data_IF_037124281116
#
_entry.id   IF_037124281116
#
_cell.length_a   1.000
_cell.length_b   1.000
_cell.length_c   1.000
_cell.angle_alpha   90.00
_cell.angle_beta   90.00
_cell.angle_gamma   90.00
#
_symmetry.space_group_name_H-M   'P 1'
#
loop_
_entity.id
_entity.type
_entity.pdbx_description
1 polymer ?
#
# COMPACT_ATOMS: atom_id res chain seq x y z
N UNK A 1 -20.54 -20.33 5.40
CA UNK A 1 -19.13 -19.35 4.30
C UNK A 1 -20.34 -18.53 3.50
N UNK A 2 -20.15 -17.14 3.73
CA UNK A 2 -21.04 -16.55 3.31
C UNK A 2 -19.90 -15.82 1.73
N UNK A 3 -19.17 -15.75 1.25
CA UNK A 3 -18.73 -15.46 0.46
C UNK A 3 -19.27 -14.56 -1.15
N UNK A 4 -21.01 -15.04 -1.35
CA UNK A 4 -20.70 -14.46 -2.69
C UNK A 4 -21.04 -13.02 -2.41
N UNK A 5 -21.60 -12.62 -1.08
CA UNK A 5 -22.13 -11.31 -0.82
C UNK A 5 -21.17 -10.38 -1.00
N UNK A 6 -19.71 -10.59 -0.62
CA UNK A 6 -18.78 -9.56 -0.09
C UNK A 6 -18.09 -9.05 -1.56
N UNK A 7 -18.19 -9.79 -2.45
CA UNK A 7 -17.17 -9.55 -4.01
C UNK A 7 -18.59 -8.81 -4.51
N UNK A 8 -19.40 -8.81 -4.73
CA UNK A 8 -20.38 -8.58 -5.74
C UNK A 8 -20.22 -7.29 -6.15
N UNK A 9 -19.96 -6.57 -5.14
CA UNK A 9 -19.80 -4.55 -5.22
C UNK A 9 -18.22 -4.62 -5.53
N UNK A 10 -17.56 -5.68 -5.13
CA UNK A 10 -16.06 -5.14 -5.48
C UNK A 10 -15.63 -4.43 -7.00
N UNK A 11 -16.19 -4.26 -8.00
CA UNK A 11 -15.71 -3.30 -9.15
C UNK A 11 -16.29 -1.84 -8.51
N UNK A 12 -17.60 -2.04 -8.63
CA UNK A 12 -18.01 -0.47 -7.81
C UNK A 12 -17.04 0.36 -6.61
N UNK A 13 -16.55 -0.73 -5.35
CA UNK A 13 -16.27 -0.05 -4.59
C UNK A 13 -14.62 0.62 -5.15
N UNK A 14 -14.14 -0.86 -5.89
CA UNK A 14 -12.79 -0.30 -6.55
C UNK A 14 -12.86 0.80 -7.88
N UNK A 15 -13.82 1.14 -8.41
CA UNK A 15 -13.57 2.00 -9.49
C UNK A 15 -12.93 3.25 -9.29
N UNK A 16 -12.87 3.88 -8.26
CA UNK A 16 -11.99 5.28 -7.44
C UNK A 16 -10.33 5.19 -7.80
N UNK A 17 -10.39 3.73 -7.57
CA UNK A 17 -8.43 3.40 -7.61
C UNK A 17 -7.85 2.67 -8.91
N UNK A 18 -9.08 1.99 -9.43
CA UNK A 18 -8.57 0.67 -10.60
C UNK A 18 -9.42 1.85 -11.90
N UNK A 19 -8.95 1.36 -12.90
CA UNK A 19 -9.31 1.49 -14.24
C UNK A 19 -9.41 -0.17 -14.56
N UNK A 20 -10.82 -0.43 -14.70
CA UNK A 20 -11.99 -1.94 -14.66
C UNK A 20 -12.67 -2.02 -16.15
N UNK A 21 -11.26 -2.69 -17.13
CA UNK A 21 -11.51 -2.58 -18.50
C UNK A 21 -12.59 -3.96 -18.78
N UNK A 22 -14.25 -4.65 -18.53
CA UNK A 22 -14.61 -5.47 -19.01
C UNK A 22 -14.35 -6.21 -20.45
N UNK A 23 -14.52 -7.59 -20.40
CA UNK A 23 -14.07 -8.38 -21.92
C UNK A 23 -15.03 -9.39 -21.75
N UNK A 24 -15.32 -10.47 -22.64
CA UNK A 24 -16.35 -11.14 -22.26
C UNK A 24 -15.49 -12.37 -23.29
N UNK A 25 -15.56 -13.65 -22.61
CA UNK A 25 -14.72 -15.17 -22.97
C UNK A 25 -15.90 -15.67 -23.69
N UNK A 26 -15.80 -16.43 -25.02
CA UNK A 26 -16.50 -17.37 -25.06
C UNK A 26 -16.08 -18.64 -24.93
N UNK A 27 -16.79 -19.49 -23.63
CA UNK A 27 -16.61 -20.65 -22.80
C UNK A 27 -17.36 -22.16 -24.05
N UNK A 28 -17.70 -21.73 -25.14
CA UNK A 28 -18.58 -22.77 -25.14
C UNK A 28 -20.19 -23.24 -24.99
N UNK A 29 -20.35 -21.99 -23.55
CA UNK A 29 -22.17 -21.55 -22.96
C UNK A 29 -22.60 -20.68 -24.15
N UNK A 30 -23.67 -21.05 -23.49
CA UNK A 30 -25.53 -19.78 -24.64
C UNK A 30 -24.86 -18.58 -24.26
N UNK A 31 -24.05 -17.87 -23.08
CA UNK A 31 -23.44 -16.50 -22.66
C UNK A 31 -22.14 -16.72 -22.62
N UNK A 32 -21.82 -16.27 -23.05
CA UNK A 32 -20.45 -15.70 -23.23
C UNK A 32 -19.66 -15.01 -22.13
N UNK A 33 -19.00 -15.64 -21.15
CA UNK A 33 -18.50 -15.02 -19.91
C UNK A 33 -18.09 -14.10 -19.23
N UNK A 34 -18.20 -12.52 -18.77
CA UNK A 34 -17.88 -11.31 -18.29
C UNK A 34 -16.18 -11.84 -17.76
N UNK A 35 -15.38 -10.97 -17.88
CA UNK A 35 -14.04 -11.09 -17.28
C UNK A 35 -13.56 -9.56 -17.16
N UNK A 36 -12.80 -9.12 -16.39
CA UNK A 36 -12.51 -8.11 -16.11
C UNK A 36 -10.68 -7.81 -16.18
N UNK A 37 -10.95 -7.02 -16.62
CA UNK A 37 -9.14 -6.49 -16.61
C UNK A 37 -8.90 -4.90 -15.67
N UNK A 38 -8.07 -5.24 -14.54
CA UNK A 38 -8.08 -4.21 -13.64
C UNK A 38 -6.05 -3.81 -14.21
N UNK A 39 -6.63 -2.62 -14.46
CA UNK A 39 -5.06 -1.76 -14.47
C UNK A 39 -5.30 -0.79 -13.31
N UNK A 40 -3.75 -1.04 -13.05
CA UNK A 40 -3.51 -0.24 -11.35
C UNK A 40 -2.60 0.50 -11.70
N UNK A 41 -3.05 1.65 -11.17
CA UNK A 41 -2.51 2.68 -11.58
C UNK A 41 -0.95 2.89 -11.12
N UNK A 42 -0.38 3.59 -11.45
CA UNK A 42 1.15 3.95 -10.98
C UNK A 42 1.46 4.31 -10.02
N UNK A 43 2.38 3.30 -9.20
CA UNK A 43 3.00 3.60 -8.34
C UNK A 43 3.03 5.32 -7.48
N UNK A 44 2.65 5.69 -6.45
CA UNK A 44 2.93 7.03 -6.36
C UNK A 44 4.51 7.32 -5.87
N UNK A 45 5.02 8.60 -6.13
CA UNK A 45 6.13 8.44 -6.06
C UNK A 45 6.98 8.75 -4.50
N UNK A 46 5.97 9.23 -3.14
CA UNK A 46 6.12 9.22 -2.39
C UNK A 46 5.07 8.55 -1.48
N UNK A 47 5.91 6.76 -1.67
CA UNK A 47 5.49 6.04 -0.59
C UNK A 47 6.38 5.97 0.35
N UNK A 48 6.00 4.69 1.18
CA UNK A 48 6.67 3.81 2.03
C UNK A 48 6.71 2.42 2.38
N UNK A 49 7.30 2.03 2.53
CA UNK A 49 7.34 0.27 2.43
C UNK A 49 7.56 -0.32 4.04
N UNK A 50 6.49 -1.03 4.40
CA UNK A 50 6.77 -1.49 5.82
C UNK A 50 6.87 -2.74 6.13
N UNK A 51 7.19 -3.17 6.97
CA UNK A 51 7.37 -4.58 6.85
C UNK A 51 6.19 -5.33 8.01
N UNK A 52 6.63 -6.61 7.48
CA UNK A 52 5.85 -7.74 8.11
C UNK A 52 5.53 -7.35 9.76
N UNK A 53 6.77 -7.14 10.41
CA UNK A 53 6.80 -6.76 11.34
C UNK A 53 6.03 -6.09 11.91
N UNK A 54 5.70 -5.07 11.49
CA UNK A 54 4.87 -4.32 12.41
C UNK A 54 2.94 -4.48 12.62
N UNK A 55 2.95 -5.73 11.93
CA UNK A 55 1.78 -6.48 11.97
C UNK A 55 1.44 -7.34 13.19
N UNK A 56 2.90 -7.52 13.58
CA UNK A 56 2.53 -8.11 15.35
C UNK A 56 2.45 -7.53 16.33
N UNK A 57 2.29 -5.74 16.33
CA UNK A 57 1.94 -5.26 17.28
C UNK A 57 0.25 -5.49 17.77
N UNK A 58 -0.03 -5.57 18.61
CA UNK A 58 -1.47 -5.66 19.06
C UNK A 58 -1.86 -4.40 19.57
N UNK A 59 -2.43 -3.62 18.15
CA UNK A 59 -3.00 -2.28 17.71
C UNK A 59 -4.05 -2.01 17.08
N UNK A 60 -5.06 -1.68 17.68
CA UNK A 60 -6.48 -1.02 16.54
C UNK A 60 -5.77 -0.53 15.26
N UNK A 61 -6.94 -1.30 14.18
CA UNK A 61 -6.38 -1.27 13.12
C UNK A 61 -6.10 0.69 12.65
N UNK A 62 -7.15 1.36 13.33
CA UNK A 62 -7.55 3.17 13.29
C UNK A 62 -5.95 3.53 13.86
N UNK A 63 -5.70 2.95 14.94
CA UNK A 63 -4.31 3.23 15.27
C UNK A 63 -3.05 2.97 14.42
N UNK A 64 -2.95 1.97 13.85
CA UNK A 64 -1.72 1.49 12.88
C UNK A 64 -2.22 2.23 11.56
N UNK A 65 -3.57 2.70 11.28
CA UNK A 65 -3.46 3.74 10.54
C UNK A 65 -3.15 4.98 10.48
N UNK A 66 -2.99 5.73 11.89
CA UNK A 66 -2.40 6.37 12.63
C UNK A 66 -0.89 6.65 12.22
N UNK A 67 -0.77 5.68 12.88
CA UNK A 67 1.16 5.87 12.78
C UNK A 67 2.09 5.60 11.00
N UNK A 68 0.99 4.99 10.42
CA UNK A 68 1.21 4.91 9.14
C UNK A 68 0.91 6.77 8.52
N UNK A 69 0.06 7.15 8.59
CA UNK A 69 -0.27 8.49 8.32
C UNK A 69 1.10 9.61 9.09
N UNK A 70 1.57 9.29 10.59
CA UNK A 70 2.51 9.98 10.76
C UNK A 70 4.11 9.73 10.43
N UNK A 71 4.14 8.50 9.72
CA UNK A 71 5.32 7.81 9.09
C UNK A 71 5.10 9.10 7.45
N UNK A 72 4.22 8.80 7.12
CA UNK A 72 3.98 9.54 6.04
C UNK A 72 4.40 10.85 5.87
N UNK A 73 4.03 11.57 6.99
CA UNK A 73 4.11 13.09 7.14
C UNK A 73 5.54 13.09 7.87
N UNK A 74 5.92 12.45 8.54
CA UNK A 74 7.92 12.85 9.23
C UNK A 74 8.57 12.34 7.67
N UNK A 75 8.39 11.74 6.53
CA UNK A 75 9.13 11.68 5.55
C UNK A 75 8.95 12.59 4.46
N UNK A 76 7.80 12.86 4.18
CA UNK A 76 7.32 13.92 2.88
C UNK A 76 6.94 15.15 3.13
N UNK A 77 6.49 15.88 4.41
CA UNK A 77 5.87 17.26 4.61
C UNK A 77 6.60 18.18 5.03
N UNK A 78 7.80 17.53 5.73
CA UNK A 78 8.75 18.87 5.87
C UNK A 78 8.76 19.07 7.09
N UNK A 79 7.25 19.20 7.66
CA UNK A 79 6.81 19.70 9.38
C UNK A 79 7.55 18.63 10.47
N UNK A 80 7.19 19.90 11.60
CA UNK A 80 7.58 19.43 12.98
C UNK A 80 6.40 18.56 13.52
N UNK A 81 6.96 17.31 13.85
CA UNK A 81 5.74 16.44 14.19
C UNK A 81 4.70 16.54 15.73
N UNK A 82 4.29 17.59 15.83
CA UNK A 82 3.51 18.97 16.80
C UNK A 82 2.60 18.46 16.68
N UNK A 83 1.46 18.50 17.99
CA UNK A 83 0.07 18.03 17.94
C UNK A 83 -0.33 19.38 17.23
N UNK A 84 -0.43 20.36 17.38
CA UNK A 84 -0.96 21.72 16.76
C UNK A 84 -0.73 21.41 15.06
N UNK A 85 0.71 21.06 14.83
CA UNK A 85 0.97 20.61 12.77
C UNK A 85 -0.43 19.34 12.67
N UNK A 86 -0.01 18.26 13.45
CA UNK A 86 -0.77 16.72 13.16
C UNK A 86 -2.06 16.91 13.21
N UNK A 87 -2.70 17.54 14.30
CA UNK A 87 -4.35 17.82 13.81
C UNK A 87 -4.91 18.11 12.71
N UNK A 88 -4.89 19.29 12.35
CA UNK A 88 -4.97 20.35 11.05
C UNK A 88 -4.47 19.61 10.06
N UNK A 89 -3.60 18.57 9.52
CA UNK A 89 -2.84 18.28 8.91
C UNK A 89 -3.69 16.54 8.57
N UNK A 90 -4.22 15.94 9.79
CA UNK A 90 -5.05 14.50 9.50
C UNK A 90 -6.14 15.09 9.63
N UNK A 91 -7.04 16.60 9.96
CA UNK A 91 -8.62 16.88 9.83
C UNK A 91 -9.08 15.78 10.79
N UNK A 92 -8.06 15.83 11.80
CA UNK A 92 -8.24 14.73 13.28
C UNK A 92 -8.99 15.81 14.53
N UNK A 93 -10.14 15.06 15.68
CA UNK A 93 -10.17 15.61 16.47
C UNK A 93 -9.11 15.50 17.42
N UNK A 94 -8.80 16.27 18.56
CA UNK A 94 -8.01 16.60 19.77
C UNK A 94 -8.26 15.32 20.46
N UNK A 95 -9.05 14.51 20.79
CA UNK A 95 -8.99 13.19 21.90
C UNK A 95 -9.20 12.29 21.33
N UNK A 96 -9.48 11.74 19.67
CA UNK A 96 -8.78 11.01 18.75
C UNK A 96 -7.27 10.88 19.02
N UNK A 97 -6.54 12.24 18.59
CA UNK A 97 -5.66 12.51 18.53
C UNK A 97 -4.86 11.90 19.65
N UNK A 98 -4.98 12.15 20.83
CA UNK A 98 -4.72 12.36 22.62
C UNK A 98 -4.85 10.32 22.84
N UNK A 99 -6.01 9.81 22.52
CA UNK A 99 -6.49 8.59 22.59
C UNK A 99 -4.93 7.54 21.77
N UNK A 100 -5.12 7.83 20.61
CA UNK A 100 -4.25 7.24 19.32
C UNK A 100 -2.80 7.25 19.87
N UNK A 101 -2.55 8.01 20.28
CA UNK A 101 -1.15 8.86 20.64
C UNK A 101 -0.57 8.05 22.01
N UNK A 102 -1.52 7.68 22.64
CA UNK A 102 -1.39 7.28 24.16
C UNK A 102 -1.09 5.46 23.99
N UNK A 103 -2.00 5.27 22.44
CA UNK A 103 -1.55 3.71 22.40
C UNK A 103 -0.55 3.64 21.62
N UNK A 104 -0.14 4.37 21.11
CA UNK A 104 1.48 3.90 20.41
C UNK A 104 2.22 4.23 21.26
N UNK A 105 2.43 5.13 22.13
CA UNK A 105 3.80 5.48 23.31
C UNK A 105 3.64 3.96 24.42
N UNK A 106 2.23 3.49 24.52
CA UNK A 106 2.13 2.27 25.24
C UNK A 106 3.19 0.92 24.54
N UNK A 107 2.59 1.09 23.28
CA UNK A 107 3.60 -0.19 21.99
C UNK A 107 4.57 0.52 21.96
N UNK A 108 5.66 1.18 22.78
CA UNK A 108 6.81 1.89 22.07
C UNK A 108 7.43 2.42 21.60
N UNK A 109 6.09 3.03 19.97
CA UNK A 109 6.24 3.07 18.86
C UNK A 109 6.83 4.75 18.92
N UNK A 110 5.87 4.94 20.00
CA UNK A 110 6.60 6.87 19.65
C UNK A 110 6.71 6.82 21.65
N UNK A 111 7.65 8.42 21.14
CA UNK A 111 7.94 9.18 22.20
C UNK A 111 7.62 10.62 21.85
N UNK A 112 6.73 11.26 23.13
CA UNK A 112 6.01 12.06 23.47
C UNK A 112 6.98 13.61 23.66
N UNK A 113 7.45 13.90 22.87
CA UNK A 113 8.11 15.30 23.59
C UNK A 113 7.29 16.64 22.90
N UNK A 114 8.44 17.86 23.00
CA UNK A 114 8.14 18.76 22.08
C UNK A 114 8.12 18.85 20.69
N UNK A 115 8.33 17.83 20.14
CA UNK A 115 8.57 17.30 18.85
C UNK A 115 8.31 15.30 18.94
N UNK A 116 7.62 14.89 18.15
CA UNK A 116 6.77 13.68 18.31
C UNK A 116 8.18 13.34 17.95
N UNK A 117 8.90 11.89 18.81
CA UNK A 117 9.83 10.82 17.80
C UNK A 117 9.04 9.58 17.65
N UNK A 118 9.30 8.74 16.33
CA UNK A 118 8.78 8.02 15.66
C UNK A 118 10.00 6.80 16.19
N UNK A 119 9.53 5.51 16.53
CA UNK A 119 10.09 4.66 16.74
C UNK A 119 10.31 3.48 15.10
N UNK A 120 11.25 3.49 14.25
CA UNK A 120 10.65 3.18 12.87
C UNK A 120 11.56 2.05 13.01
N UNK A 121 12.47 1.67 13.68
CA UNK A 121 13.67 0.44 13.45
C UNK A 121 12.96 -0.56 13.04
N UNK A 122 13.25 -1.34 12.25
CA UNK A 122 12.90 -2.47 11.63
C UNK A 122 11.36 -2.91 10.89
N UNK A 123 10.93 -1.51 10.93
CA UNK A 123 9.33 -1.38 10.77
C UNK A 123 8.92 -0.68 9.19
N UNK A 124 10.11 0.31 9.35
CA UNK A 124 9.97 1.33 7.67
C UNK A 124 11.10 0.80 6.99
N UNK A 125 11.31 0.65 6.01
CA UNK A 125 12.01 -0.48 5.16
C UNK A 125 12.43 0.40 4.16
N UNK A 126 13.44 -0.01 3.66
CA UNK A 126 14.33 1.24 2.22
C UNK A 126 13.16 1.02 1.22
N UNK A 127 12.93 1.69 0.24
CA UNK A 127 12.08 1.42 -0.52
C UNK A 127 12.90 0.99 -1.68
N UNK A 128 12.83 -0.37 -2.38
CA UNK A 128 13.28 -0.93 -3.68
C UNK A 128 12.20 -1.57 -4.28
N UNK A 129 11.44 -0.13 -5.12
CA UNK A 129 10.26 -0.72 -5.81
C UNK A 129 11.15 -1.55 -7.11
N UNK A 130 12.51 -2.20 -7.21
CA UNK A 130 13.06 -2.59 -8.39
C UNK A 130 12.52 -4.37 -7.69
N UNK A 131 12.45 -4.69 -6.36
CA UNK A 131 12.07 -5.85 -5.98
C UNK A 131 10.95 -6.28 -5.67
N UNK A 132 10.11 -4.90 -5.41
CA UNK A 132 8.56 -4.93 -5.14
C UNK A 132 7.62 -5.15 -6.63
N UNK A 133 8.89 -5.65 -8.13
CA UNK A 133 7.95 -5.54 -9.54
C UNK A 133 8.17 -6.80 -9.29
N UNK A 134 6.97 -7.80 -8.75
CA UNK A 134 6.83 -9.12 -9.83
C UNK A 134 6.85 -8.94 -11.34
N UNK A 135 7.76 -8.73 -12.00
CA UNK A 135 7.31 -9.36 -13.15
C UNK A 135 6.78 -10.69 -13.43
N UNK A 136 6.42 -10.31 -14.73
CA UNK A 136 4.86 -11.95 -14.90
C UNK A 136 5.91 -12.68 -15.64
N UNK A 137 5.81 -14.12 -15.36
CA UNK A 137 6.59 -14.83 -16.21
C UNK A 137 6.37 -14.79 -17.46
N UNK A 138 5.25 -14.86 -17.95
CA UNK A 138 5.80 -14.67 -19.55
C UNK A 138 6.19 -12.90 -20.26
N UNK A 139 6.67 -12.40 -19.31
CA UNK A 139 7.63 -11.52 -19.79
C UNK A 139 8.78 -12.04 -19.66
N UNK A 140 8.90 -12.45 -18.21
CA UNK A 140 10.43 -12.64 -18.05
C UNK A 140 11.30 -14.06 -19.45
N UNK A 141 10.36 -14.94 -19.65
CA UNK A 141 10.43 -15.78 -21.19
C UNK A 141 10.58 -15.08 -21.93
N UNK A 142 10.14 -13.58 -22.58
CA UNK A 142 10.11 -13.26 -23.78
C UNK A 142 11.12 -12.12 -24.10
N UNK A 143 11.88 -11.46 -22.77
CA UNK A 143 13.12 -11.29 -22.32
C UNK A 143 14.22 -12.45 -22.66
N UNK A 144 14.14 -13.58 -22.31
CA UNK A 144 15.19 -14.60 -22.41
C UNK A 144 15.27 -14.86 -23.80
N UNK A 145 13.97 -15.15 -24.30
CA UNK A 145 14.15 -14.75 -26.00
C UNK A 145 14.77 -14.27 -26.78
N UNK A 146 14.24 -12.86 -26.05
CA UNK A 146 14.99 -12.34 -26.98
C UNK A 146 17.00 -12.21 -26.82
N UNK A 147 17.35 -12.15 -25.25
CA UNK A 147 18.63 -12.15 -24.97
C UNK A 147 19.14 -13.54 -26.20
N UNK A 148 18.85 -14.04 -25.71
CA UNK A 148 19.26 -15.31 -26.40
C UNK A 148 19.58 -15.15 -28.30
N UNK A 149 18.72 -14.48 -28.91
CA UNK A 149 18.54 -14.18 -29.88
C UNK A 149 19.93 -12.88 -30.33
N UNK A 150 19.70 -11.86 -29.50
CA UNK A 150 21.35 -11.12 -29.43
C UNK A 150 22.50 -11.46 -29.02
N UNK A 151 22.48 -12.97 -28.60
CA UNK A 151 23.66 -13.32 -28.12
C UNK A 151 24.01 -14.09 -29.39
N UNK A 152 23.02 -14.74 -30.38
CA UNK A 152 23.57 -15.73 -31.38
C UNK A 152 24.09 -14.63 -32.98
N UNK A 153 23.60 -13.57 -32.21
CA UNK A 153 24.29 -12.65 -33.47
C UNK A 153 25.70 -12.09 -32.74
N UNK A 154 27.25 -12.75 -33.09
CA UNK A 154 27.85 -12.42 -33.29
C UNK A 154 28.80 -11.62 -34.45
N UNK A 155 29.43 -10.62 -35.00
CA UNK A 155 29.79 -10.35 -35.98
C UNK A 155 30.80 -11.52 -36.59
#
# INVERSE_FOLDING_TARGET
>A
MTGERSLSNFNNDFREYLNIKPYFINNGFRYATRRNIYHVPVMEKECITISQKFLMYELNTAVKGFFIQLMLLSQFSGMALNRQNIVPALNMDRKTYDKYLNALQIAELVTNGRVLTLHTDGILLENDFSMQKKQSIYRLLKDEELTIDTKSIKP
#
